data_IF_872696926118
#
_entry.id   IF_872696926118
#
_cell.length_a   1.000
_cell.length_b   1.000
_cell.length_c   1.000
_cell.angle_alpha   90.00
_cell.angle_beta   90.00
_cell.angle_gamma   90.00
#
_symmetry.space_group_name_H-M   'P 1'
#
loop_
_entity.id
_entity.type
_entity.pdbx_description
1 polymer ?
#
# COMPACT_ATOMS: atom_id res chain seq x y z
N UNK A 1 2.16 -9.06 1.15
CA UNK A 1 1.46 -8.18 1.81
C UNK A 1 1.80 -7.59 3.19
N UNK A 2 2.55 -8.29 4.52
CA UNK A 2 3.06 -7.72 5.55
C UNK A 2 4.38 -6.18 4.74
N UNK A 3 5.20 -7.55 4.37
CA UNK A 3 6.32 -6.68 3.93
C UNK A 3 6.24 -5.55 3.32
N UNK A 4 5.55 -5.50 1.78
CA UNK A 4 5.08 -4.35 1.24
C UNK A 4 4.59 -3.42 2.30
N UNK A 5 3.87 -3.59 3.34
CA UNK A 5 2.90 -2.32 4.13
C UNK A 5 4.15 -1.83 5.09
N UNK A 6 5.00 -2.59 5.26
CA UNK A 6 6.19 -2.13 6.08
C UNK A 6 7.38 -1.45 5.45
N UNK A 7 7.69 -1.70 3.76
CA UNK A 7 8.34 -1.34 2.85
C UNK A 7 7.91 -0.08 2.69
N UNK A 8 6.37 0.24 1.98
CA UNK A 8 5.58 1.59 2.07
C UNK A 8 6.06 2.62 3.16
N UNK A 9 5.85 1.75 4.70
CA UNK A 9 6.11 2.77 5.93
C UNK A 9 7.51 3.38 5.86
N UNK A 10 8.40 2.40 5.58
CA UNK A 10 10.19 2.89 5.57
C UNK A 10 10.04 4.21 4.68
N UNK A 11 9.88 3.53 3.26
CA UNK A 11 9.57 4.52 2.16
C UNK A 11 9.27 6.09 2.54
N UNK A 12 7.88 5.81 3.18
CA UNK A 12 7.54 7.51 3.68
C UNK A 12 7.84 8.06 4.99
N UNK A 13 8.71 7.17 5.70
CA UNK A 13 9.16 8.05 7.14
C UNK A 13 10.73 7.91 7.35
N UNK A 14 11.57 7.18 6.61
CA UNK A 14 12.98 7.04 6.90
C UNK A 14 13.69 7.61 5.55
N UNK A 15 13.05 7.47 4.15
CA UNK A 15 13.51 7.81 3.06
C UNK A 15 13.27 8.68 2.05
N UNK A 16 11.82 8.79 2.20
CA UNK A 16 11.12 10.38 1.52
C UNK A 16 11.20 11.13 2.55
N UNK A 17 10.68 11.00 3.24
CA UNK A 17 9.98 11.97 4.36
C UNK A 17 10.87 13.20 4.62
N UNK A 18 12.55 13.54 4.24
CA UNK A 18 13.29 14.54 4.08
C UNK A 18 13.33 15.20 2.63
N UNK A 19 12.18 14.52 1.86
CA UNK A 19 12.10 15.02 0.33
C UNK A 19 10.81 15.48 0.11
N UNK A 20 9.76 15.10 0.70
CA UNK A 20 8.62 15.20 0.70
C UNK A 20 8.05 16.58 1.20
N UNK A 21 8.82 16.59 2.69
CA UNK A 21 8.30 17.49 3.48
C UNK A 21 8.83 18.93 2.69
N UNK A 22 7.82 19.64 2.39
CA UNK A 22 7.50 20.79 1.67
C UNK A 22 8.07 22.48 2.08
N UNK A 23 8.43 22.52 3.10
CA UNK A 23 9.18 23.62 4.16
C UNK A 23 10.23 23.95 3.44
N UNK A 24 11.23 23.10 2.43
CA UNK A 24 12.36 23.14 2.09
C UNK A 24 12.36 22.73 0.17
N UNK A 25 11.85 23.63 -0.64
CA UNK A 25 12.37 23.39 -2.01
C UNK A 25 13.40 23.02 -2.59
N UNK A 26 14.61 23.40 -2.20
CA UNK A 26 15.55 22.96 -2.06
C UNK A 26 16.03 21.14 -2.02
N UNK A 27 14.93 21.09 -1.25
CA UNK A 27 15.17 19.40 -0.85
C UNK A 27 14.00 18.40 -1.15
N UNK A 28 13.22 19.16 -1.99
CA UNK A 28 12.20 18.33 -3.15
C UNK A 28 13.08 17.89 -4.10
N UNK A 29 11.99 16.28 -4.34
CA UNK A 29 12.52 15.49 -5.45
C UNK A 29 13.58 15.86 -6.88
N UNK A 30 12.55 17.11 -7.04
CA UNK A 30 13.23 17.82 -8.28
C UNK A 30 14.64 18.29 -8.36
N UNK A 31 15.30 18.66 -6.97
CA UNK A 31 15.99 20.28 -6.38
C UNK A 31 17.15 19.41 -5.99
N UNK A 32 17.17 18.52 -5.34
CA UNK A 32 18.64 17.58 -4.84
C UNK A 32 18.98 16.48 -5.63
N UNK A 33 19.92 15.99 -5.96
CA UNK A 33 20.23 14.96 -6.42
C UNK A 33 20.28 14.01 -5.51
N UNK A 34 19.91 13.67 -4.14
CA UNK A 34 20.53 12.49 -3.08
C UNK A 34 18.54 12.18 -3.17
N UNK A 35 18.00 13.17 -3.17
CA UNK A 35 16.11 13.07 -3.24
C UNK A 35 15.99 12.60 -4.87
N UNK A 36 16.12 13.06 -5.47
CA UNK A 36 15.88 12.55 -6.91
C UNK A 36 16.03 11.33 -7.30
N UNK A 37 17.37 10.91 -6.88
CA UNK A 37 17.95 9.22 -7.02
C UNK A 37 17.16 8.61 -5.71
N UNK A 38 16.34 8.88 -4.39
CA UNK A 38 15.52 8.14 -3.57
C UNK A 38 14.55 7.91 -4.29
N UNK A 39 13.35 9.43 -4.89
CA UNK A 39 12.42 9.54 -5.28
C UNK A 39 12.40 8.28 -6.34
N UNK A 40 13.41 8.54 -7.24
CA UNK A 40 13.71 7.56 -8.69
C UNK A 40 13.45 5.80 -8.42
N UNK A 41 14.26 5.33 -7.38
CA UNK A 41 14.28 4.20 -6.90
C UNK A 41 12.81 3.88 -6.09
N UNK A 42 12.28 5.01 -5.35
CA UNK A 42 10.85 4.72 -4.74
C UNK A 42 9.71 4.24 -6.11
N UNK A 43 9.95 5.28 -6.88
CA UNK A 43 9.15 5.06 -8.36
C UNK A 43 9.33 3.74 -8.94
N UNK A 44 10.76 3.23 -9.04
CA UNK A 44 10.62 1.80 -9.50
C UNK A 44 10.47 0.76 -8.67
N UNK A 45 10.07 0.50 -7.37
CA UNK A 45 9.95 -0.19 -6.40
C UNK A 45 8.86 0.10 -6.69
N UNK A 46 7.62 0.97 -6.60
CA UNK A 46 6.17 0.93 -7.06
C UNK A 46 6.04 0.35 -7.92
N UNK A 47 6.39 0.32 -9.14
CA UNK A 47 6.38 -0.21 -10.78
C UNK A 47 6.25 -2.41 -10.30
N UNK A 48 7.69 -2.17 -9.75
CA UNK A 48 8.15 -3.48 -9.15
C UNK A 48 6.72 -4.60 -8.69
N UNK A 49 6.71 -3.56 -7.13
CA UNK A 49 5.25 -4.07 -6.32
C UNK A 49 3.99 -4.11 -7.47
N UNK A 50 3.75 -3.21 -8.28
CA UNK A 50 1.97 -3.36 -8.80
C UNK A 50 2.26 -4.69 -9.65
N UNK A 51 3.54 -4.96 -10.15
CA UNK A 51 3.56 -6.26 -11.30
C UNK A 51 3.35 -7.39 -10.27
N UNK A 52 4.61 -8.14 -9.22
CA UNK A 52 4.47 -8.81 -8.12
C UNK A 52 2.37 -8.71 -7.68
N UNK A 53 2.22 -7.48 -7.51
CA UNK A 53 0.39 -7.98 -7.18
C UNK A 53 -0.61 -8.29 -8.13
N UNK A 54 -0.36 -7.50 -9.82
CA UNK A 54 -0.93 -8.28 -10.60
C UNK A 54 -1.10 -9.98 -10.66
N UNK A 55 0.47 -10.55 -10.29
CA UNK A 55 0.47 -11.90 -10.46
C UNK A 55 -0.05 -12.23 -8.81
N UNK A 56 -0.03 -11.94 -8.11
CA UNK A 56 -1.08 -12.29 -7.09
C UNK A 56 -2.09 -12.48 -6.71
N UNK A 57 -2.78 -11.39 -7.63
CA UNK A 57 -4.31 -10.95 -8.51
C UNK A 57 -4.50 -12.42 -9.12
N UNK A 58 -3.91 -12.39 -10.18
CA UNK A 58 -3.81 -13.47 -11.22
C UNK A 58 -4.28 -15.05 -10.64
N UNK A 59 -3.49 -15.33 -9.65
CA UNK A 59 -3.29 -16.51 -9.16
C UNK A 59 -4.55 -16.66 -8.04
N UNK A 60 -5.12 -15.67 -7.38
CA UNK A 60 -5.98 -15.72 -6.58
C UNK A 60 -7.61 -15.86 -7.39
N UNK A 61 -7.31 -15.25 -8.21
CA UNK A 61 -9.03 -15.54 -8.99
C UNK A 61 -8.90 -16.78 -10.11
N UNK A 62 -7.61 -17.61 -9.75
CA UNK A 62 -7.63 -19.16 -10.03
C UNK A 62 -8.02 -20.60 -8.69
N UNK A 63 -8.14 -19.93 -8.03
CA UNK A 63 -8.31 -20.74 -6.32
C UNK A 63 -10.07 -20.89 -6.87
N UNK A 64 -10.22 -22.36 -6.59
CA UNK A 64 -11.48 -22.70 -6.86
C UNK A 64 -12.02 -22.28 -5.23
N UNK A 65 -13.82 -22.40 -5.19
CA UNK A 65 -14.22 -22.51 -3.74
C UNK A 65 -14.81 -21.32 -3.63
N UNK A 66 -14.58 -20.25 -4.54
CA UNK A 66 -15.26 -19.00 -4.50
C UNK A 66 -16.56 -18.98 -5.35
N UNK A 67 -17.25 -19.73 -5.78
CA UNK A 67 -18.16 -19.76 -6.85
C UNK A 67 -19.87 -19.21 -6.43
N UNK A 68 -19.64 -19.07 -4.81
CA UNK A 68 -21.23 -18.74 -4.50
C UNK A 68 -20.86 -17.49 -3.95
N UNK A 69 -19.47 -17.05 -3.57
CA UNK A 69 -19.48 -15.44 -3.48
C UNK A 69 -18.40 -14.34 -4.26
N UNK A 70 -18.14 -15.04 -4.67
CA UNK A 70 -17.38 -14.46 -5.79
C UNK A 70 -15.91 -13.59 -5.63
N UNK A 71 -14.71 -14.18 -6.33
CA UNK A 71 -13.08 -13.83 -5.81
C UNK A 71 -13.02 -12.47 -5.94
N UNK A 72 -13.67 -11.49 -6.05
CA UNK A 72 -13.97 -10.04 -6.00
C UNK A 72 -14.12 -9.31 -4.30
N UNK A 73 -15.23 -10.08 -4.09
CA UNK A 73 -15.85 -9.92 -2.79
C UNK A 73 -14.87 -10.59 -2.09
N UNK A 74 -14.12 -11.83 -1.99
CA UNK A 74 -13.36 -12.41 -0.96
C UNK A 74 -12.09 -11.48 -0.64
N UNK A 75 -11.35 -11.58 -2.06
CA UNK A 75 -10.05 -10.41 -2.04
C UNK A 75 -10.40 -9.16 -1.11
N UNK A 76 -11.63 -8.34 -1.17
CA UNK A 76 -12.07 -7.12 -0.92
C UNK A 76 -12.20 -7.59 0.50
N UNK A 77 -12.82 -8.09 0.88
CA UNK A 77 -12.99 -8.78 2.28
C UNK A 77 -11.48 -8.68 3.34
N UNK A 78 -10.60 -10.14 2.69
CA UNK A 78 -9.21 -10.17 3.11
C UNK A 78 -8.57 -8.93 3.21
N UNK A 79 -8.84 -8.07 2.56
CA UNK A 79 -8.09 -6.78 2.25
C UNK A 79 -8.97 -5.46 2.93
N UNK A 80 -9.71 -5.72 3.60
CA UNK A 80 -10.51 -4.53 4.33
C UNK A 80 -9.83 -4.50 5.83
N UNK A 81 -9.56 -3.28 5.75
CA UNK A 81 -8.56 -2.71 7.00
C UNK A 81 -8.60 -3.75 8.62
N UNK A 82 -9.89 -3.85 8.85
CA UNK A 82 -10.21 -4.48 9.56
C UNK A 82 -9.58 -6.22 9.89
N UNK A 83 -9.78 -6.63 8.92
CA UNK A 83 -9.98 -7.89 9.03
C UNK A 83 -8.05 -8.20 8.34
N UNK A 84 -7.81 -7.26 7.45
CA UNK A 84 -6.04 -7.46 7.31
C UNK A 84 -5.68 -7.16 8.64
N UNK A 85 -6.12 -6.10 9.42
CA UNK A 85 -4.83 -6.27 10.41
C UNK A 85 -5.01 -7.27 11.67
N UNK A 86 -6.03 -8.06 11.67
CA UNK A 86 -6.40 -8.89 12.65
C UNK A 86 -5.25 -10.32 11.49
N UNK A 87 -5.69 -10.66 10.67
CA UNK A 87 -5.01 -11.68 9.88
C UNK A 87 -3.12 -11.46 10.21
N UNK A 88 -3.16 -9.94 10.41
CA UNK A 88 -1.57 -9.82 10.17
C UNK A 88 -1.27 -9.97 11.83
N UNK A 89 -1.83 -9.16 12.63
CA UNK A 89 -1.59 -9.46 14.03
C UNK A 89 -1.56 -11.07 14.24
N UNK A 90 -2.15 -11.81 13.71
CA UNK A 90 -2.11 -13.32 13.99
C UNK A 90 -0.72 -14.15 13.43
N UNK A 91 -0.77 -13.89 12.43
CA UNK A 91 0.54 -14.15 11.27
C UNK A 91 1.77 -14.19 12.24
N UNK A 92 2.16 -12.53 12.38
CA UNK A 92 3.46 -11.56 12.70
C UNK A 92 3.20 -11.29 14.04
N UNK A 93 2.30 -11.35 14.50
CA UNK A 93 2.57 -10.65 16.42
C UNK A 93 3.39 -9.70 16.46
N UNK A 94 3.96 -8.87 15.72
CA UNK A 94 4.53 -7.74 15.92
C UNK A 94 3.75 -6.64 16.43
N UNK A 95 3.38 -6.10 17.66
CA UNK A 95 2.43 -4.56 17.87
C UNK A 95 3.05 -3.82 17.57
N UNK A 96 3.97 -3.15 17.24
CA UNK A 96 5.02 -2.10 16.77
C UNK A 96 4.66 -1.60 15.26
N UNK A 97 4.50 -3.14 14.52
CA UNK A 97 4.22 -2.93 12.92
C UNK A 97 3.07 -3.20 12.80
N UNK A 98 2.18 -3.66 13.59
CA UNK A 98 0.84 -3.50 13.69
C UNK A 98 -0.06 -2.25 13.36
N UNK A 99 0.62 -1.45 14.89
CA UNK A 99 -0.06 0.05 14.45
C UNK A 99 0.38 0.95 13.72
N UNK A 100 1.78 0.97 13.19
CA UNK A 100 2.55 1.86 12.32
C UNK A 100 1.72 1.62 10.38
N UNK A 101 1.20 -0.19 10.63
CA UNK A 101 0.56 -0.21 9.41
C UNK A 101 -0.82 0.42 9.63
N UNK A 102 -1.32 0.40 10.73
CA UNK A 102 -3.00 0.94 10.91
C UNK A 102 -3.05 2.43 10.63
N UNK A 103 -1.87 3.13 10.95
CA UNK A 103 -1.78 4.56 11.06
C UNK A 103 -1.58 4.64 9.36
N UNK A 104 -1.08 3.95 8.68
CA UNK A 104 -0.85 4.25 7.34
C UNK A 104 -2.19 3.97 6.44
N UNK A 105 -2.74 2.24 6.77
CA UNK A 105 -3.92 2.44 6.82
C UNK A 105 -5.36 3.61 6.88
N UNK A 106 -5.44 4.20 7.62
CA UNK A 106 -5.93 5.49 8.32
C UNK A 106 -5.14 6.73 6.83
N UNK A 107 -4.79 7.08 6.91
CA UNK A 107 -3.54 8.02 6.70
C UNK A 107 -4.40 8.51 5.12
N UNK A 108 -4.70 7.02 4.53
CA UNK A 108 -4.89 6.38 3.06
C UNK A 108 -6.58 6.81 3.07
N UNK A 109 -7.44 6.58 3.97
CA UNK A 109 -8.43 6.13 4.16
C UNK A 109 -8.88 7.85 4.09
N UNK A 110 -8.00 8.54 4.66
CA UNK A 110 -8.41 9.99 5.14
C UNK A 110 -8.18 10.78 3.43
N UNK A 111 -7.40 10.17 2.84
CA UNK A 111 -6.50 11.09 1.69
C UNK A 111 -7.68 10.48 0.31
N UNK A 112 -8.22 9.49 0.47
CA UNK A 112 -9.00 8.87 -0.68
C UNK A 112 -10.67 9.54 -0.29
N UNK A 113 -11.13 9.65 0.31
CA UNK A 113 -11.86 10.56 1.23
C UNK A 113 -11.69 11.65 0.58
N UNK A 114 -11.23 12.26 -0.13
CA UNK A 114 -11.19 13.85 -0.52
C UNK A 114 -10.86 13.39 -2.31
N UNK A 115 -10.86 12.06 -2.57
CA UNK A 115 -11.25 12.24 -3.90
C UNK A 115 -12.52 11.39 -4.22
N UNK A 116 -13.25 11.87 -5.21
CA UNK A 116 -14.47 11.49 -5.32
C UNK A 116 -14.36 10.39 -6.42
N UNK A 117 -14.07 9.54 -6.64
CA UNK A 117 -14.17 8.47 -7.64
C UNK A 117 -15.49 7.34 -8.04
N UNK A 118 -15.62 7.40 -8.92
CA UNK A 118 -16.18 6.59 -9.52
C UNK A 118 -15.90 5.19 -9.25
N UNK A 119 -17.12 4.22 -9.47
CA UNK A 119 -16.94 2.87 -9.39
C UNK A 119 -16.04 2.08 -10.45
N UNK A 120 -15.06 1.65 -10.46
CA UNK A 120 -14.46 0.87 -11.31
C UNK A 120 -13.58 -0.23 -10.66
N UNK A 121 -13.31 -1.33 -11.42
CA UNK A 121 -12.55 -2.51 -10.94
C UNK A 121 -10.64 -2.34 -10.47
N UNK A 122 -10.82 -1.98 -9.34
CA UNK A 122 -9.48 -1.91 -9.02
C UNK A 122 -9.76 -1.17 -7.64
N UNK A 123 -10.12 -1.04 -7.16
CA UNK A 123 -10.80 -1.00 -5.48
C UNK A 123 -10.08 -1.70 -4.28
N UNK A 124 -9.14 -2.62 -4.49
CA UNK A 124 -8.52 -3.35 -2.88
C UNK A 124 -7.74 -2.35 -2.23
N UNK A 125 -7.47 -2.53 -0.67
CA UNK A 125 -7.12 -1.77 -0.01
C UNK A 125 -5.65 -1.64 -0.73
N UNK A 126 -4.73 -2.69 -1.13
CA UNK A 126 -3.52 -2.84 -2.06
C UNK A 126 -3.59 -2.08 -3.27
N UNK A 127 -4.65 -1.95 -3.76
CA UNK A 127 -4.26 -0.68 -4.79
C UNK A 127 -4.54 0.34 -5.11
N UNK A 128 -5.15 0.73 -3.99
CA UNK A 128 -5.20 2.06 -3.48
C UNK A 128 -3.71 2.74 -2.75
N UNK A 129 -2.38 1.42 -2.36
CA UNK A 129 -1.99 2.17 -1.82
C UNK A 129 -0.15 1.94 -2.80
N UNK A 130 -0.29 1.60 -3.89
CA UNK A 130 0.28 1.48 -5.13
C UNK A 130 0.08 2.05 -6.16
#
# INVERSE_FOLDING_TARGET
VSDMLNDSIHWRTKKLDKCINNSNESKACKNNNKCNKECGCFEKWVGHKQQEWGQIKTHFYKQDGFDDFGHDFALNFLLKKEELLENLQEAYGKPEDIEHIKKLLNDEAAAGALVVDSGGENNTTMDKLL
#
